data_IF_268501052734
#
_entry.id   IF_268501052734
#
_cell.length_a   1.000
_cell.length_b   1.000
_cell.length_c   1.000
_cell.angle_alpha   90.00
_cell.angle_beta   90.00
_cell.angle_gamma   90.00
#
_symmetry.space_group_name_H-M   'P 1'
#
loop_
_entity.id
_entity.type
_entity.pdbx_description
1 polymer ?
#
# COMPACT_ATOMS: atom_id res chain seq x y z
N UNK A 1 -7.89 -4.28 -24.36
CA UNK A 1 -6.65 -4.10 -23.91
C UNK A 1 -5.26 -4.55 -24.35
N UNK A 2 -4.22 -4.44 -25.44
CA UNK A 2 -3.42 -5.16 -25.35
C UNK A 2 -2.55 -5.79 -24.01
N UNK A 3 -1.79 -6.59 -24.60
CA UNK A 3 -0.53 -7.32 -23.18
C UNK A 3 0.28 -6.50 -22.82
N UNK A 4 0.49 -5.84 -23.80
CA UNK A 4 1.81 -4.50 -23.28
C UNK A 4 1.32 -3.51 -22.27
N UNK A 5 0.02 -2.96 -22.55
CA UNK A 5 -0.73 -2.34 -22.02
C UNK A 5 -0.82 -2.77 -20.37
N UNK A 6 -1.53 -4.10 -20.83
CA UNK A 6 -1.71 -4.70 -18.60
C UNK A 6 -0.34 -4.70 -18.64
N UNK A 7 0.62 -5.41 -18.90
CA UNK A 7 2.40 -5.05 -18.29
C UNK A 7 2.91 -3.89 -17.92
N UNK A 8 2.65 -2.54 -18.61
CA UNK A 8 2.93 -1.54 -18.01
C UNK A 8 1.91 -0.89 -16.85
N UNK A 9 0.85 -1.05 -17.09
CA UNK A 9 -0.26 -1.04 -15.61
C UNK A 9 0.58 -1.77 -14.76
N UNK A 10 0.43 -2.98 -14.71
CA UNK A 10 1.45 -4.11 -13.59
C UNK A 10 2.36 -3.49 -13.15
N UNK A 11 3.30 -2.71 -13.80
CA UNK A 11 4.41 -2.14 -13.38
C UNK A 11 4.55 -0.96 -12.98
N UNK A 12 3.40 -0.16 -13.17
CA UNK A 12 3.20 1.17 -12.14
C UNK A 12 2.31 0.68 -10.90
N UNK A 13 1.74 -0.23 -10.95
CA UNK A 13 0.88 -1.02 -9.85
C UNK A 13 2.23 -1.41 -8.85
N UNK A 14 3.00 -2.21 -9.34
CA UNK A 14 3.94 -2.83 -8.20
C UNK A 14 4.57 -1.61 -7.76
N UNK A 15 5.74 -0.99 -8.51
CA UNK A 15 5.82 0.47 -7.88
C UNK A 15 5.06 1.61 -6.99
N UNK A 16 3.83 1.30 -6.87
CA UNK A 16 2.94 2.10 -5.87
C UNK A 16 2.13 1.01 -5.05
N UNK A 17 2.70 -0.20 -4.72
CA UNK A 17 2.45 -1.42 -3.86
C UNK A 17 3.85 -1.12 -2.84
N UNK A 18 4.87 -0.97 -3.21
CA UNK A 18 6.38 -0.97 -3.06
C UNK A 18 6.20 0.72 -2.33
N UNK A 19 5.53 2.08 -2.90
CA UNK A 19 5.53 2.96 -2.19
C UNK A 19 4.96 2.88 -1.01
N UNK A 20 3.72 2.46 -1.02
CA UNK A 20 2.85 2.09 -0.29
C UNK A 20 3.38 1.25 1.15
N UNK A 21 4.08 0.36 0.68
CA UNK A 21 5.01 -0.29 2.40
C UNK A 21 5.94 0.79 2.81
N UNK A 22 6.70 1.31 2.27
CA UNK A 22 7.44 2.06 3.17
C UNK A 22 6.67 3.15 3.70
N UNK A 23 5.76 3.70 3.23
CA UNK A 23 4.48 4.30 3.69
C UNK A 23 3.82 4.14 5.02
N UNK A 24 3.38 2.68 4.89
CA UNK A 24 2.89 1.84 6.11
C UNK A 24 3.94 1.44 7.22
N UNK A 25 5.41 0.95 6.88
CA UNK A 25 6.56 0.83 7.61
C UNK A 25 7.02 2.53 8.45
N UNK A 26 6.61 3.48 8.15
CA UNK A 26 7.76 4.47 8.03
C UNK A 26 6.19 5.16 9.58
N UNK A 27 4.97 4.50 9.27
CA UNK A 27 3.59 4.93 10.31
C UNK A 27 3.57 4.36 11.18
N UNK A 28 3.77 3.33 11.00
CA UNK A 28 3.94 2.09 12.11
C UNK A 28 5.20 2.07 13.43
N UNK A 29 6.00 3.02 12.66
CA UNK A 29 7.25 3.20 13.38
C UNK A 29 6.89 4.55 13.81
N UNK A 30 5.89 5.64 13.39
CA UNK A 30 5.72 6.83 14.18
C UNK A 30 4.82 6.45 15.32
N UNK A 31 3.94 5.51 14.98
CA UNK A 31 2.92 4.78 16.35
C UNK A 31 3.86 4.22 17.51
N UNK A 32 4.76 3.90 17.06
CA UNK A 32 5.51 2.72 18.16
C UNK A 32 6.40 3.99 19.04
N UNK A 33 6.64 5.03 18.33
CA UNK A 33 7.71 6.03 19.23
C UNK A 33 6.50 6.74 19.61
N UNK A 34 5.41 6.94 19.20
CA UNK A 34 4.64 7.67 20.28
C UNK A 34 3.94 7.10 21.37
N UNK A 35 3.74 6.09 21.35
CA UNK A 35 3.44 4.94 22.02
C UNK A 35 4.44 4.94 23.54
N UNK A 36 5.73 4.82 22.95
CA UNK A 36 7.10 4.77 23.89
C UNK A 36 7.32 6.05 24.54
N UNK A 37 6.60 7.07 24.08
CA UNK A 37 6.50 8.60 24.81
C UNK A 37 5.70 8.67 25.32
N UNK A 38 4.65 7.98 25.65
CA UNK A 38 3.63 7.68 26.30
C UNK A 38 2.35 9.39 25.65
N UNK A 39 2.78 9.91 24.11
CA UNK A 39 1.72 10.63 23.78
C UNK A 39 0.88 10.38 23.07
N UNK A 40 -0.49 11.06 22.34
CA UNK A 40 -1.48 10.22 21.88
C UNK A 40 -1.16 10.08 20.32
N UNK A 41 -1.60 8.77 20.08
CA UNK A 41 -1.60 8.00 19.00
C UNK A 41 -2.89 7.98 18.19
N UNK A 42 -3.65 8.44 18.45
CA UNK A 42 -5.31 7.94 17.86
C UNK A 42 -5.49 8.63 16.13
N UNK A 43 -4.48 9.92 16.42
CA UNK A 43 -4.54 10.26 14.33
C UNK A 43 -3.53 9.93 13.93
N UNK A 44 -2.43 9.13 14.77
CA UNK A 44 -1.59 8.47 13.76
C UNK A 44 -1.67 6.94 13.18
N UNK A 45 -2.91 6.55 14.08
CA UNK A 45 -3.18 4.75 14.01
C UNK A 45 -4.51 5.22 13.17
N UNK A 46 -5.19 6.38 13.01
CA UNK A 46 -6.25 6.62 12.46
C UNK A 46 -5.48 6.54 10.22
N UNK A 47 -4.40 7.24 10.68
CA UNK A 47 -3.65 7.54 9.11
C UNK A 47 -3.03 6.30 8.80
N UNK A 48 -2.51 5.64 9.87
CA UNK A 48 -2.43 3.39 9.70
C UNK A 48 -3.46 3.49 8.70
N UNK A 49 -4.58 3.28 9.34
CA UNK A 49 -5.21 2.75 8.97
C UNK A 49 -5.81 2.97 7.30
N UNK A 50 -5.85 4.23 7.28
CA UNK A 50 -6.24 5.29 5.91
C UNK A 50 -4.72 4.43 4.88
N UNK A 51 -3.70 4.62 5.35
CA UNK A 51 -2.65 3.91 4.70
C UNK A 51 -2.82 2.20 4.27
N UNK A 52 -3.27 1.26 4.92
CA UNK A 52 -3.56 -0.17 4.81
C UNK A 52 -4.94 -0.18 4.30
N UNK A 53 -5.89 0.47 3.97
CA UNK A 53 -6.83 0.46 2.90
C UNK A 53 -6.23 0.51 1.85
N UNK A 54 -5.36 2.22 1.22
CA UNK A 54 -4.89 2.33 0.10
C UNK A 54 -3.97 1.14 -0.06
N UNK A 55 -3.05 0.28 0.58
CA UNK A 55 -2.26 -0.97 0.37
C UNK A 55 -3.35 -2.03 -0.64
N UNK A 56 -4.64 -2.29 0.42
CA UNK A 56 -5.38 -3.40 0.30
C UNK A 56 -6.01 -3.44 -1.40
N UNK A 57 -6.40 -1.74 -1.52
CA UNK A 57 -6.81 -1.72 -3.02
C UNK A 57 -5.71 -1.72 -3.94
N UNK A 58 -4.41 -1.03 -3.74
CA UNK A 58 -3.35 -1.61 -4.46
C UNK A 58 -2.92 -2.89 -4.95
N UNK A 59 -3.22 -4.08 -3.77
CA UNK A 59 -3.02 -5.30 -4.48
C UNK A 59 -4.28 -5.89 -4.81
N UNK A 60 -5.40 -5.29 -4.54
CA UNK A 60 -6.62 -6.23 -5.37
C UNK A 60 -6.33 -5.93 -7.01
N UNK A 61 -6.06 -4.07 -7.26
CA UNK A 61 -5.47 -3.67 -8.57
C UNK A 61 -4.30 -4.77 -9.36
N UNK A 62 -3.47 -4.90 -8.39
CA UNK A 62 -2.44 -5.91 -8.99
C UNK A 62 -2.60 -7.12 -8.93
N UNK A 63 -3.51 -7.95 -8.29
CA UNK A 63 -4.01 -9.41 -8.57
C UNK A 63 -4.90 -9.50 -10.20
N UNK A 64 -6.00 -8.35 -9.93
CA UNK A 64 -6.96 -8.35 -10.94
C UNK A 64 -6.08 -7.97 -12.48
N UNK A 65 -4.97 -7.62 -12.76
CA UNK A 65 -4.22 -7.53 -13.85
C UNK A 65 -3.24 -8.55 -14.06
N UNK A 66 -2.74 -9.44 -12.62
CA UNK A 66 -2.07 -10.44 -12.79
C UNK A 66 -3.13 -11.93 -13.53
N UNK A 67 -4.62 -11.52 -13.33
CA UNK A 67 -5.57 -13.08 -13.30
C UNK A 67 -5.81 -12.56 -15.12
N UNK A 68 -5.85 -11.31 -15.47
CA UNK A 68 -5.85 -11.08 -16.79
C UNK A 68 -4.60 -11.57 -17.60
N UNK A 69 -3.70 -11.72 -17.21
CA UNK A 69 -2.38 -12.52 -17.52
C UNK A 69 -2.08 -13.73 -17.90
N UNK A 70 -3.26 -14.56 -17.44
CA UNK A 70 -3.43 -15.88 -17.00
C UNK A 70 -3.58 -16.32 -18.40
N UNK A 71 -3.05 -17.50 -19.08
CA UNK A 71 -3.76 -17.95 -20.14
C UNK A 71 -4.57 -18.83 -20.57
#
# INVERSE_FOLDING_TARGET
MDRTSIYDELGRIEREVVAGERQLAEQERLVLDLKREGQNTASAEEELERLRECQRLRDQDRQRLLSLLQP
#
